data_IF_911748655052
#
_entry.id   IF_911748655052
#
_cell.length_a   1.000
_cell.length_b   1.000
_cell.length_c   1.000
_cell.angle_alpha   90.00
_cell.angle_beta   90.00
_cell.angle_gamma   90.00
#
_symmetry.space_group_name_H-M   'P 1'
#
loop_
_entity.id
_entity.type
_entity.pdbx_description
1 polymer ?
#
# COMPACT_ATOMS: atom_id res chain seq x y z
N UNK A 1 -3.52 8.31 33.81
CA UNK A 1 -1.96 7.34 33.17
C UNK A 1 -2.62 6.36 32.53
N UNK A 2 -1.97 6.41 31.10
CA UNK A 2 -1.91 5.33 30.51
C UNK A 2 -1.25 4.33 30.66
N UNK A 3 -1.52 2.77 31.25
CA UNK A 3 -0.44 2.08 31.52
C UNK A 3 0.30 1.76 30.57
N UNK A 4 1.87 1.39 31.29
CA UNK A 4 2.98 0.93 30.10
C UNK A 4 2.17 -0.49 30.01
N UNK A 5 3.14 -0.50 28.67
CA UNK A 5 2.68 -1.87 28.02
C UNK A 5 3.27 -3.23 28.82
N UNK A 6 2.40 -4.25 29.27
CA UNK A 6 2.82 -5.40 29.44
C UNK A 6 2.79 -6.91 28.42
N UNK A 7 3.23 -7.83 28.23
CA UNK A 7 3.44 -9.12 27.63
C UNK A 7 2.30 -9.59 28.24
N UNK A 8 1.54 -10.19 27.37
CA UNK A 8 0.20 -11.23 28.30
C UNK A 8 -0.98 -10.47 28.91
N UNK A 9 -1.41 -9.24 28.56
CA UNK A 9 -2.51 -8.46 28.97
C UNK A 9 -3.66 -8.12 27.61
N UNK A 10 -4.54 -8.43 28.20
CA UNK A 10 -5.71 -7.63 26.81
C UNK A 10 -5.33 -6.49 26.16
N UNK A 11 -4.92 -6.30 24.88
CA UNK A 11 -4.33 -5.45 24.53
C UNK A 11 -4.95 -5.28 23.21
N UNK A 12 -5.71 -3.37 22.86
CA UNK A 12 -6.16 -3.35 21.74
C UNK A 12 -5.40 -3.91 20.41
N UNK A 13 -4.08 -4.11 20.41
CA UNK A 13 -3.50 -4.87 19.74
C UNK A 13 -3.51 -6.07 19.32
N UNK A 14 -4.60 -6.80 20.59
CA UNK A 14 -5.17 -8.24 19.74
C UNK A 14 -5.53 -8.37 18.46
N UNK A 15 -6.24 -6.91 18.41
CA UNK A 15 -7.24 -7.01 16.88
C UNK A 15 -6.69 -6.23 15.76
N UNK A 16 -5.29 -6.16 15.91
CA UNK A 16 -4.19 -5.68 14.26
C UNK A 16 -4.16 -6.80 13.53
N UNK A 17 -4.15 -6.97 12.59
CA UNK A 17 -4.19 -7.55 11.37
C UNK A 17 -2.79 -6.89 10.04
N UNK A 18 -2.45 -7.89 9.63
CA UNK A 18 -1.85 -7.03 8.65
C UNK A 18 -2.76 -6.92 7.31
N UNK A 19 -2.78 -5.59 6.11
CA UNK A 19 -3.21 -5.32 5.45
C UNK A 19 -2.71 -5.67 4.13
N UNK A 20 -1.52 -6.22 4.00
CA UNK A 20 -0.59 -6.24 2.84
C UNK A 20 0.59 -5.04 2.59
N UNK A 21 0.80 -4.76 1.74
CA UNK A 21 2.22 -4.37 1.64
C UNK A 21 3.76 -5.04 2.26
N UNK A 22 4.51 -4.25 2.02
CA UNK A 22 5.83 -4.83 2.44
C UNK A 22 6.60 -4.25 3.21
N UNK A 23 7.37 -2.73 3.36
CA UNK A 23 7.99 -2.98 4.36
C UNK A 23 7.76 -1.68 4.90
N UNK A 24 6.95 -0.84 3.57
CA UNK A 24 6.84 0.95 3.95
C UNK A 24 6.00 1.38 2.42
N UNK A 25 5.35 2.40 2.75
CA UNK A 25 4.20 3.04 1.66
C UNK A 25 3.20 3.46 2.18
N UNK A 26 2.39 4.75 1.57
CA UNK A 26 1.09 4.93 2.25
C UNK A 26 -0.10 4.06 1.62
N UNK A 27 -1.19 4.00 2.43
CA UNK A 27 -2.27 3.08 2.40
C UNK A 27 -3.33 4.04 1.95
N UNK A 28 -3.98 3.34 0.73
CA UNK A 28 -5.46 4.13 0.50
C UNK A 28 -6.48 2.84 0.60
N UNK A 29 -7.77 3.68 1.29
CA UNK A 29 -8.85 2.76 1.72
C UNK A 29 -9.90 2.96 0.27
N UNK A 30 -10.83 2.30 -0.09
CA UNK A 30 -12.06 2.52 -0.65
C UNK A 30 -12.98 3.16 -0.33
N UNK A 31 -13.75 4.37 -0.65
CA UNK A 31 -14.16 5.08 0.13
C UNK A 31 -15.80 4.60 0.77
N UNK A 32 -16.07 3.84 -0.54
CA UNK A 32 -17.40 2.81 -0.45
C UNK A 32 -17.53 1.11 0.04
N UNK A 33 -16.43 0.46 0.02
CA UNK A 33 -15.69 -0.80 0.54
C UNK A 33 -14.55 -0.73 1.70
N UNK A 34 -14.46 -0.36 2.86
CA UNK A 34 -13.39 0.07 3.08
C UNK A 34 -12.66 -1.44 3.59
N UNK A 35 -13.27 -2.80 3.26
CA UNK A 35 -12.45 -4.26 2.75
C UNK A 35 -11.74 -4.06 1.78
N UNK A 36 -11.37 -2.92 1.26
CA UNK A 36 -10.47 -3.13 0.07
C UNK A 36 -9.47 -2.19 0.17
N UNK A 37 -8.12 -2.56 0.02
CA UNK A 37 -7.15 -1.76 0.86
C UNK A 37 -6.09 -2.00 -0.43
N UNK A 38 -5.27 -0.77 -0.49
CA UNK A 38 -4.66 -0.66 -1.24
C UNK A 38 -3.18 -0.40 -0.76
N UNK A 39 -2.10 -0.93 -0.18
CA UNK A 39 -1.13 -0.73 0.47
C UNK A 39 0.23 -0.70 -0.43
N UNK A 40 0.78 0.26 -0.07
CA UNK A 40 1.93 0.74 -1.05
C UNK A 40 3.39 -0.49 -0.65
N UNK A 41 3.92 -0.68 -1.44
CA UNK A 41 5.90 -1.07 -1.30
C UNK A 41 6.59 0.13 -1.89
N UNK A 42 7.65 -0.65 -1.57
CA UNK A 42 8.91 0.35 -2.39
C UNK A 42 8.89 -0.32 -3.48
N UNK A 43 9.43 0.33 -4.77
CA UNK A 43 9.54 0.56 -6.22
C UNK A 43 8.37 0.48 -6.92
N UNK A 44 7.02 0.83 -6.00
CA UNK A 44 5.89 1.82 -6.59
C UNK A 44 4.98 0.32 -6.82
N UNK A 45 5.32 -0.98 -6.48
CA UNK A 45 4.27 -2.04 -5.99
C UNK A 45 3.55 -1.39 -4.88
N UNK A 46 1.97 -2.21 -5.28
CA UNK A 46 0.66 -2.18 -4.34
C UNK A 46 0.15 -3.09 -4.40
N UNK A 47 0.21 -3.29 -3.24
CA UNK A 47 -0.84 -5.02 -3.02
C UNK A 47 -2.41 -4.19 -2.40
N UNK A 48 -2.77 -4.65 -3.74
CA UNK A 48 -4.70 -5.34 -3.19
C UNK A 48 -5.10 -6.03 -2.86
N UNK A 49 -5.77 -5.57 -1.13
CA UNK A 49 -6.25 -6.63 -0.15
C UNK A 49 -7.56 -6.22 -0.23
N UNK A 50 -8.52 -7.60 -0.28
CA UNK A 50 -9.81 -7.60 -0.17
C UNK A 50 -9.95 -7.89 1.38
N UNK A 51 -10.45 -7.81 2.47
CA UNK A 51 -10.80 -8.45 3.73
C UNK A 51 -12.06 -9.39 3.63
N UNK A 52 -13.06 -9.07 3.01
CA UNK A 52 -14.19 -10.52 2.74
C UNK A 52 -13.84 -11.62 2.59
N UNK A 53 -12.42 -11.93 1.33
CA UNK A 53 -12.78 -12.66 0.67
C UNK A 53 -10.83 -13.35 0.96
N UNK A 54 -9.96 -12.31 1.53
CA UNK A 54 -8.68 -12.26 1.99
C UNK A 54 -8.03 -12.93 1.13
N UNK A 55 -8.27 -12.36 -0.02
CA UNK A 55 -7.37 -12.22 -1.28
C UNK A 55 -6.62 -10.97 -1.38
N UNK A 56 -5.26 -11.62 -2.07
CA UNK A 56 -4.44 -10.50 -2.31
C UNK A 56 -3.76 -10.50 -3.45
N UNK A 57 -3.69 -9.55 -3.89
CA UNK A 57 -3.26 -8.59 -5.49
C UNK A 57 -2.15 -8.07 -5.38
N UNK A 58 -0.86 -8.66 -5.59
CA UNK A 58 0.42 -7.62 -6.42
C UNK A 58 0.04 -6.86 -7.74
N UNK A 59 0.02 -5.45 -7.80
CA UNK A 59 -0.40 -4.15 -8.75
C UNK A 59 1.33 -3.27 -8.89
N UNK A 60 1.42 -3.96 -10.36
CA UNK A 60 2.86 -2.92 -10.57
C UNK A 60 2.35 -2.35 -11.86
N UNK A 61 2.57 -1.31 -12.36
CA UNK A 61 2.84 -0.82 -13.49
C UNK A 61 3.54 -1.08 -14.47
N UNK A 62 4.64 -1.15 -14.11
CA UNK A 62 5.58 -1.87 -14.94
C UNK A 62 6.42 -2.83 -14.16
N UNK A 63 6.78 -4.30 -14.37
CA UNK A 63 7.86 -5.22 -13.91
C UNK A 63 9.08 -4.80 -14.26
N UNK A 64 10.01 -4.00 -13.22
CA UNK A 64 10.90 -3.74 -12.84
C UNK A 64 11.47 -3.76 -11.14
N UNK A 65 12.61 -4.58 -11.22
CA UNK A 65 13.28 -4.14 -9.68
C UNK A 65 13.68 -3.11 -9.22
N UNK A 66 13.74 -2.26 -8.95
CA UNK A 66 14.00 -0.81 -8.09
C UNK A 66 15.29 -1.07 -7.54
N UNK A 67 15.66 -2.08 -6.45
CA UNK A 67 16.77 -2.20 -5.70
C UNK A 67 17.88 -2.42 -6.62
N UNK A 68 19.46 -1.74 -6.50
CA UNK A 68 20.39 -1.50 -6.96
C UNK A 68 20.51 -1.33 -8.40
N UNK A 69 19.27 -0.87 -9.22
CA UNK A 69 19.38 -0.34 -10.41
C UNK A 69 19.53 1.48 -10.40
N UNK A 70 20.86 2.12 -11.44
CA UNK A 70 20.66 3.31 -11.34
C UNK A 70 19.19 3.82 -11.82
N UNK A 71 19.36 5.23 -11.21
CA UNK A 71 17.30 5.60 -11.52
C UNK A 71 17.46 6.09 -13.18
N UNK A 72 18.81 6.68 -14.06
CA UNK A 72 18.76 6.45 -15.22
C UNK A 72 18.09 5.29 -16.00
N UNK A 73 18.21 4.09 -15.53
CA UNK A 73 17.73 2.65 -16.00
C UNK A 73 16.32 2.10 -15.76
N UNK A 74 15.83 2.75 -15.15
CA UNK A 74 14.72 2.74 -14.66
C UNK A 74 13.33 3.36 -15.12
N UNK A 75 12.94 2.56 -15.83
CA UNK A 75 11.55 3.02 -16.52
C UNK A 75 10.71 4.38 -16.08
N UNK A 76 10.55 3.67 -14.55
CA UNK A 76 9.14 4.58 -13.47
C UNK A 76 9.92 4.54 -12.27
N UNK A 77 10.44 5.74 -11.68
CA UNK A 77 11.10 6.28 -10.56
C UNK A 77 10.07 6.73 -9.52
N UNK A 78 10.10 5.20 -8.61
CA UNK A 78 9.40 5.31 -7.77
C UNK A 78 10.11 5.62 -6.77
N UNK A 79 9.43 6.92 -5.71
CA UNK A 79 10.37 7.26 -4.20
C UNK A 79 10.03 5.94 -3.28
N UNK A 80 10.53 5.57 -2.18
CA UNK A 80 10.19 4.84 -1.67
C UNK A 80 8.99 4.97 -0.89
N UNK A 81 7.99 6.08 -0.55
CA UNK A 81 7.00 6.14 -0.23
C UNK A 81 6.19 7.03 -0.92
N UNK A 82 5.79 6.38 -2.52
CA UNK A 82 5.22 6.34 -3.31
C UNK A 82 3.82 6.77 -2.81
N UNK A 83 2.45 7.88 -3.46
CA UNK A 83 1.15 8.27 -3.38
C UNK A 83 0.38 7.41 -3.84
N UNK A 84 -0.45 6.51 -2.80
CA UNK A 84 -1.17 6.26 -3.58
C UNK A 84 -3.05 6.80 -3.41
N UNK A 85 -3.86 7.03 -4.26
CA UNK A 85 -5.01 7.61 -3.97
C UNK A 85 -5.97 6.91 -4.63
N UNK A 86 -7.26 6.49 -4.18
CA UNK A 86 -8.01 6.36 -4.45
C UNK A 86 -9.22 7.68 -4.84
N UNK A 87 -9.64 8.03 -6.47
CA UNK A 87 -10.10 8.54 -6.95
C UNK A 87 -11.54 9.08 -6.12
N UNK A 88 -11.39 9.82 -5.97
CA UNK A 88 -12.72 11.10 -4.95
C UNK A 88 -13.79 11.11 -6.46
N UNK A 89 -13.89 11.15 -7.46
CA UNK A 89 -15.13 10.79 -8.52
C UNK A 89 -14.74 10.01 -9.32
N UNK A 90 -14.60 8.48 -9.39
CA UNK A 90 -14.63 7.64 -10.30
C UNK A 90 -14.22 6.67 -9.03
N UNK A 91 -14.92 5.64 -8.46
CA UNK A 91 -14.16 4.53 -7.02
C UNK A 91 -13.45 3.52 -7.92
N UNK A 92 -13.48 3.62 -9.07
CA UNK A 92 -12.82 2.39 -10.04
C UNK A 92 -11.23 2.56 -10.13
N UNK A 93 -10.80 3.56 -9.55
CA UNK A 93 -9.73 4.23 -10.06
C UNK A 93 -8.87 4.57 -9.31
N UNK A 94 -7.66 4.29 -8.94
CA UNK A 94 -6.25 4.29 -8.26
C UNK A 94 -5.40 4.84 -8.77
N UNK A 95 -4.57 5.96 -8.45
CA UNK A 95 -3.90 6.73 -9.05
C UNK A 95 -2.35 6.45 -8.11
N UNK A 96 -1.57 6.38 -8.63
CA UNK A 96 -0.29 5.79 -7.94
C UNK A 96 1.02 7.21 -8.87
N UNK A 97 1.72 7.74 -8.16
CA UNK A 97 2.59 8.64 -8.34
C UNK A 97 4.17 8.26 -8.42
N UNK A 98 4.42 7.93 -10.02
CA UNK A 98 6.37 7.77 -10.04
C UNK A 98 6.89 9.31 -10.48
N UNK A 99 7.93 9.59 -11.16
CA UNK A 99 7.89 10.83 -11.52
C UNK A 99 6.61 11.19 -13.12
N UNK A 100 5.48 10.11 -12.90
CA UNK A 100 4.48 10.50 -13.65
C UNK A 100 3.63 10.02 -13.09
N UNK A 101 2.12 10.58 -13.11
CA UNK A 101 0.83 10.12 -12.48
C UNK A 101 0.45 9.13 -13.50
N UNK A 102 0.19 7.69 -12.82
CA UNK A 102 -0.73 6.22 -13.42
C UNK A 102 -1.87 6.38 -12.47
N UNK A 103 -2.78 5.48 -13.58
CA UNK A 103 -4.48 5.10 -13.92
C UNK A 103 -4.16 3.97 -13.90
#
# INVERSE_FOLDING_TARGET
TVPSWTSGGISPKQFWYSIGGCETGPIALHPDHPDIIYSGCYGGTIDRVDLETEQERNVLIYPQLQLGQAPRDLEYRFQWNSPIVVSPHDRNVVYHGSQFVHR
#
